data_IF_795245234390
#
_entry.id   IF_795245234390
#
_cell.length_a   1.000
_cell.length_b   1.000
_cell.length_c   1.000
_cell.angle_alpha   90.00
_cell.angle_beta   90.00
_cell.angle_gamma   90.00
#
_symmetry.space_group_name_H-M   'P 1'
#
loop_
_entity.id
_entity.type
_entity.pdbx_description
1 polymer ?
2 non-polymer ?
3 non-polymer ?
4 non-polymer ?
5 non-polymer ?
6 water ?
#
# COMPACT_ATOMS: atom_id res chain seq x y z
N UNK A 1 9.10 30.14 6.86
CA UNK A 1 10.47 29.64 6.93
C UNK A 1 10.58 28.50 7.94
N UNK A 2 9.45 27.92 8.30
CA UNK A 2 9.41 26.89 9.33
C UNK A 2 10.21 25.66 8.93
N UNK A 3 10.09 25.28 7.66
CA UNK A 3 10.60 23.99 7.20
C UNK A 3 12.12 23.95 7.27
N UNK A 4 12.77 24.98 6.74
CA UNK A 4 14.21 25.14 6.87
C UNK A 4 14.67 25.08 8.32
N UNK A 5 13.76 25.38 9.26
CA UNK A 5 14.09 25.37 10.69
C UNK A 5 14.29 23.95 11.22
N UNK A 6 13.90 22.97 10.43
CA UNK A 6 13.99 21.56 10.81
C UNK A 6 15.17 20.87 10.12
N UNK A 7 15.84 21.59 9.24
CA UNK A 7 17.04 21.09 8.57
C UNK A 7 18.12 20.54 9.52
N UNK A 8 18.36 21.21 10.68
CA UNK A 8 19.41 20.64 11.53
C UNK A 8 19.06 19.23 11.98
N UNK A 9 17.78 18.98 12.21
CA UNK A 9 17.34 17.64 12.55
C UNK A 9 17.51 16.67 11.37
N UNK A 10 17.33 17.16 10.15
CA UNK A 10 17.52 16.33 8.95
C UNK A 10 18.97 15.85 8.79
N UNK A 11 19.92 16.76 8.92
CA UNK A 11 21.34 16.41 8.81
C UNK A 11 21.75 15.40 9.88
N UNK A 12 21.22 15.57 11.08
CA UNK A 12 21.46 14.63 12.17
C UNK A 12 20.86 13.27 11.83
N UNK A 13 19.61 13.27 11.41
CA UNK A 13 18.91 12.05 11.05
C UNK A 13 19.64 11.32 9.91
N UNK A 14 20.25 12.08 9.02
CA UNK A 14 21.00 11.51 7.91
C UNK A 14 22.18 10.67 8.39
N UNK A 15 22.92 11.19 9.37
CA UNK A 15 24.01 10.45 9.98
C UNK A 15 23.51 9.14 10.58
N UNK A 16 22.37 9.19 11.25
CA UNK A 16 21.85 8.01 11.94
C UNK A 16 21.44 6.95 10.91
N UNK A 17 20.77 7.39 9.85
CA UNK A 17 20.31 6.51 8.79
C UNK A 17 21.48 5.95 7.99
N UNK A 18 22.48 6.80 7.71
CA UNK A 18 23.61 6.35 6.91
C UNK A 18 24.46 5.31 7.66
N UNK A 19 24.55 5.48 8.98
CA UNK A 19 25.32 4.56 9.81
C UNK A 19 24.65 3.18 9.76
N UNK A 20 23.36 3.14 10.06
CA UNK A 20 22.62 1.89 10.01
C UNK A 20 22.77 1.22 8.66
N UNK A 21 22.52 1.97 7.59
CA UNK A 21 22.64 1.42 6.26
C UNK A 21 24.05 0.93 5.98
N UNK A 22 25.06 1.64 6.47
CA UNK A 22 26.43 1.19 6.29
C UNK A 22 26.65 -0.15 6.98
N UNK A 23 26.09 -0.31 8.18
CA UNK A 23 26.26 -1.57 8.92
C UNK A 23 25.66 -2.73 8.14
N UNK A 24 24.48 -2.51 7.57
CA UNK A 24 23.83 -3.51 6.72
C UNK A 24 24.66 -3.82 5.46
N UNK A 25 25.12 -2.76 4.79
CA UNK A 25 25.89 -2.88 3.56
C UNK A 25 27.14 -3.74 3.76
N UNK A 26 27.80 -3.57 4.90
CA UNK A 26 29.10 -4.18 5.10
C UNK A 26 29.04 -5.43 5.97
N UNK A 27 27.83 -5.90 6.27
CA UNK A 27 27.69 -7.20 6.89
C UNK A 27 27.81 -7.23 8.40
N UNK A 28 27.59 -6.08 9.03
CA UNK A 28 27.71 -5.96 10.48
C UNK A 28 26.43 -6.27 11.23
N UNK A 29 25.31 -6.27 10.52
CA UNK A 29 24.03 -6.63 11.13
C UNK A 29 23.47 -7.84 10.39
N UNK A 30 22.77 -8.71 11.11
CA UNK A 30 22.29 -9.96 10.55
C UNK A 30 21.14 -9.73 9.57
N UNK A 31 21.20 -10.42 8.44
CA UNK A 31 20.09 -10.46 7.50
C UNK A 31 19.51 -11.87 7.46
N UNK A 32 18.26 -12.02 7.87
CA UNK A 32 17.64 -13.33 7.99
C UNK A 32 16.94 -13.79 6.71
N UNK A 33 16.99 -15.09 6.47
CA UNK A 33 16.49 -15.68 5.23
C UNK A 33 15.29 -16.59 5.52
N UNK A 34 14.13 -16.28 4.94
CA UNK A 34 12.99 -17.20 4.99
C UNK A 34 13.21 -18.25 3.90
N UNK A 35 12.66 -19.47 4.09
CA UNK A 35 12.93 -20.55 3.13
C UNK A 35 12.02 -20.57 1.90
N UNK A 36 11.22 -19.53 1.68
CA UNK A 36 10.51 -19.40 0.41
C UNK A 36 10.78 -17.99 -0.11
N UNK A 37 10.51 -17.74 -1.40
CA UNK A 37 10.79 -16.41 -1.95
C UNK A 37 10.08 -15.25 -1.26
N UNK A 38 10.77 -14.13 -1.21
CA UNK A 38 10.30 -12.90 -0.61
C UNK A 38 10.46 -11.76 -1.60
N UNK A 39 9.36 -11.12 -1.93
CA UNK A 39 9.39 -9.92 -2.74
C UNK A 39 9.10 -8.72 -1.86
N UNK A 40 9.96 -7.71 -1.90
CA UNK A 40 9.68 -6.50 -1.16
C UNK A 40 9.16 -5.41 -2.07
N UNK A 41 8.11 -4.73 -1.60
CA UNK A 41 7.60 -3.50 -2.20
C UNK A 41 7.94 -2.41 -1.22
N UNK A 42 8.43 -1.27 -1.70
CA UNK A 42 8.86 -0.23 -0.78
C UNK A 42 8.84 1.17 -1.34
N UNK A 43 9.04 2.15 -0.46
CA UNK A 43 9.32 3.50 -0.93
C UNK A 43 10.19 4.30 0.02
N UNK A 44 10.73 5.39 -0.52
CA UNK A 44 11.64 6.25 0.21
C UNK A 44 10.93 7.32 0.99
N UNK A 45 9.62 7.43 0.78
CA UNK A 45 8.88 8.53 1.37
C UNK A 45 8.00 8.07 2.53
N UNK A 46 7.67 9.00 3.43
CA UNK A 46 6.65 8.74 4.45
C UNK A 46 5.25 9.00 3.90
N UNK A 47 5.16 9.66 2.75
CA UNK A 47 3.89 9.83 2.07
C UNK A 47 3.62 8.68 1.11
N UNK A 48 2.39 8.59 0.60
CA UNK A 48 2.02 7.49 -0.28
C UNK A 48 2.77 7.51 -1.60
N UNK A 49 3.09 6.33 -2.12
CA UNK A 49 3.68 6.25 -3.46
C UNK A 49 3.04 5.14 -4.26
N UNK A 50 1.75 4.89 -4.01
CA UNK A 50 0.99 3.92 -4.78
C UNK A 50 1.17 2.47 -4.37
N UNK A 51 1.57 2.23 -3.13
CA UNK A 51 1.87 0.86 -2.70
C UNK A 51 0.70 -0.13 -2.70
N UNK A 52 -0.47 0.31 -2.27
CA UNK A 52 -1.62 -0.61 -2.26
C UNK A 52 -1.93 -1.04 -3.69
N UNK A 53 -1.97 -0.11 -4.62
CA UNK A 53 -2.15 -0.44 -6.03
C UNK A 53 -1.11 -1.46 -6.50
N UNK A 54 0.17 -1.20 -6.22
CA UNK A 54 1.20 -2.09 -6.72
C UNK A 54 1.15 -3.47 -6.06
N UNK A 55 0.77 -3.52 -4.79
CA UNK A 55 0.59 -4.81 -4.17
C UNK A 55 -0.58 -5.57 -4.83
N UNK A 56 -1.65 -4.84 -5.17
CA UNK A 56 -2.77 -5.47 -5.89
C UNK A 56 -2.30 -6.05 -7.22
N UNK A 57 -1.52 -5.27 -7.95
CA UNK A 57 -0.99 -5.69 -9.23
C UNK A 57 -0.07 -6.90 -9.06
N UNK A 58 0.76 -6.85 -8.03
CA UNK A 58 1.78 -7.87 -7.82
C UNK A 58 1.12 -9.20 -7.43
N UNK A 59 0.12 -9.12 -6.56
CA UNK A 59 -0.67 -10.28 -6.16
C UNK A 59 -1.36 -10.92 -7.36
N UNK A 60 -1.87 -10.10 -8.27
CA UNK A 60 -2.52 -10.62 -9.46
C UNK A 60 -1.52 -11.37 -10.35
N UNK A 61 -0.32 -10.84 -10.51
CA UNK A 61 0.71 -11.57 -11.24
C UNK A 61 0.98 -12.94 -10.60
N UNK A 62 0.82 -13.00 -9.28
CA UNK A 62 1.16 -14.19 -8.53
C UNK A 62 -0.09 -15.01 -8.23
N UNK A 63 -1.12 -14.85 -9.04
CA UNK A 63 -2.41 -15.48 -8.78
C UNK A 63 -2.36 -17.01 -8.76
N UNK A 64 -1.32 -17.61 -9.36
CA UNK A 64 -1.19 -19.06 -9.34
C UNK A 64 -0.37 -19.61 -8.17
N UNK A 65 0.08 -18.72 -7.28
CA UNK A 65 0.81 -19.12 -6.10
C UNK A 65 0.01 -18.85 -4.85
N UNK A 66 0.31 -19.57 -3.77
CA UNK A 66 -0.21 -19.19 -2.46
C UNK A 66 0.57 -17.98 -1.96
N UNK A 67 -0.13 -16.85 -1.83
CA UNK A 67 0.52 -15.58 -1.47
C UNK A 67 0.20 -15.13 -0.04
N UNK A 68 1.20 -14.63 0.65
CA UNK A 68 0.99 -14.04 1.97
C UNK A 68 1.68 -12.69 2.06
N UNK A 69 0.91 -11.66 2.43
CA UNK A 69 1.47 -10.32 2.65
C UNK A 69 2.01 -10.24 4.06
N UNK A 70 3.23 -9.72 4.20
CA UNK A 70 3.79 -9.45 5.52
C UNK A 70 3.76 -7.95 5.74
N UNK A 71 2.85 -7.52 6.59
CA UNK A 71 2.67 -6.11 6.87
C UNK A 71 3.14 -5.76 8.27
N UNK A 72 3.60 -4.53 8.44
CA UNK A 72 4.08 -4.05 9.72
C UNK A 72 2.95 -4.02 10.74
N UNK A 73 1.76 -3.64 10.26
CA UNK A 73 0.62 -3.39 11.13
C UNK A 73 0.98 -2.38 12.21
N UNK A 74 1.51 -1.24 11.78
CA UNK A 74 2.19 -0.30 12.65
C UNK A 74 1.26 0.30 13.71
N UNK A 75 0.04 0.64 13.29
CA UNK A 75 -0.87 1.41 14.11
C UNK A 75 -1.24 0.64 15.37
N UNK A 76 -1.42 -0.66 15.23
CA UNK A 76 -2.34 -1.40 16.08
C UNK A 76 -1.91 -1.39 17.54
N UNK A 77 -2.90 -1.30 18.42
CA UNK A 77 -2.71 -1.12 19.86
C UNK A 77 -2.32 -2.47 20.46
N UNK A 78 -2.72 -3.56 19.81
CA UNK A 78 -2.25 -4.90 20.15
C UNK A 78 -0.90 -5.11 19.47
N UNK A 79 -0.17 -6.15 19.87
CA UNK A 79 1.15 -6.39 19.32
C UNK A 79 1.40 -7.87 19.04
N UNK A 80 2.67 -8.26 18.89
CA UNK A 80 3.02 -9.62 18.55
C UNK A 80 2.73 -9.91 17.09
N UNK A 81 2.84 -11.17 16.70
CA UNK A 81 2.58 -11.58 15.32
C UNK A 81 1.16 -12.06 15.23
N UNK A 82 0.46 -11.69 14.15
CA UNK A 82 -0.98 -11.88 14.07
C UNK A 82 -1.44 -12.21 12.66
N UNK A 83 -2.19 -13.28 12.52
CA UNK A 83 -2.80 -13.59 11.23
C UNK A 83 -4.07 -12.76 11.09
N UNK A 84 -4.06 -11.85 10.11
CA UNK A 84 -5.20 -10.99 9.86
C UNK A 84 -6.17 -11.71 8.94
N UNK A 85 -5.61 -12.37 7.93
CA UNK A 85 -6.40 -13.01 6.88
C UNK A 85 -5.78 -14.33 6.43
N UNK A 86 -6.61 -15.35 6.30
CA UNK A 86 -6.19 -16.61 5.70
C UNK A 86 -6.82 -16.76 4.33
N UNK A 87 -6.02 -16.54 3.28
CA UNK A 87 -6.50 -16.58 1.89
C UNK A 87 -7.89 -15.97 1.68
N UNK A 88 -8.08 -14.74 2.16
CA UNK A 88 -9.33 -14.03 1.97
C UNK A 88 -10.22 -14.04 3.19
N UNK A 89 -10.07 -15.05 4.05
CA UNK A 89 -10.90 -15.14 5.25
C UNK A 89 -10.38 -14.27 6.38
N UNK A 90 -11.09 -13.19 6.67
CA UNK A 90 -10.69 -12.29 7.77
C UNK A 90 -10.80 -13.02 9.10
N UNK A 91 -9.73 -12.94 9.88
CA UNK A 91 -9.67 -13.63 11.17
C UNK A 91 -9.89 -12.66 12.33
N UNK A 92 -9.78 -11.37 12.06
CA UNK A 92 -9.92 -10.37 13.12
C UNK A 92 -10.62 -9.15 12.55
N UNK A 93 -11.06 -8.26 13.42
CA UNK A 93 -11.67 -7.01 12.98
C UNK A 93 -10.60 -5.99 12.63
N UNK A 94 -11.03 -4.90 12.00
CA UNK A 94 -10.12 -3.85 11.59
C UNK A 94 -9.50 -3.13 12.78
N UNK A 95 -10.27 -2.98 13.86
CA UNK A 95 -9.74 -2.44 15.10
C UNK A 95 -8.47 -3.20 15.49
N UNK A 96 -8.57 -4.51 15.61
CA UNK A 96 -7.47 -5.34 16.06
C UNK A 96 -6.33 -5.46 15.03
N UNK A 97 -6.68 -5.43 13.75
CA UNK A 97 -5.69 -5.62 12.69
C UNK A 97 -4.95 -4.34 12.33
N UNK A 98 -5.56 -3.19 12.64
CA UNK A 98 -5.11 -1.94 12.07
C UNK A 98 -5.74 -1.76 10.70
N UNK A 99 -6.07 -0.51 10.37
CA UNK A 99 -6.76 -0.16 9.14
C UNK A 99 -6.13 -0.71 7.90
N UNK A 100 -4.82 -0.48 7.78
CA UNK A 100 -4.12 -0.82 6.55
C UNK A 100 -3.99 -2.31 6.25
N UNK A 101 -3.61 -3.13 7.25
CA UNK A 101 -3.54 -4.55 6.88
C UNK A 101 -4.94 -5.11 6.63
N UNK A 102 -5.94 -4.61 7.36
CA UNK A 102 -7.31 -5.06 7.14
C UNK A 102 -7.77 -4.69 5.73
N UNK A 103 -7.45 -3.48 5.29
CA UNK A 103 -7.91 -3.04 3.98
C UNK A 103 -7.27 -3.87 2.88
N UNK A 104 -5.99 -4.17 3.04
CA UNK A 104 -5.29 -4.98 2.04
C UNK A 104 -5.88 -6.36 1.92
N UNK A 105 -6.24 -6.95 3.06
CA UNK A 105 -6.92 -8.24 3.08
C UNK A 105 -8.27 -8.17 2.34
N UNK A 106 -8.96 -7.04 2.44
CA UNK A 106 -10.24 -6.89 1.75
C UNK A 106 -10.04 -6.62 0.26
N UNK A 107 -8.99 -5.89 -0.09
CA UNK A 107 -8.69 -5.62 -1.49
C UNK A 107 -8.14 -6.87 -2.20
N UNK A 108 -7.65 -7.85 -1.44
CA UNK A 108 -7.05 -9.06 -2.01
C UNK A 108 -7.59 -10.34 -1.38
N UNK A 109 -8.80 -10.76 -1.79
CA UNK A 109 -9.50 -11.90 -1.18
C UNK A 109 -8.91 -13.27 -1.53
N UNK A 110 -7.81 -13.31 -2.27
CA UNK A 110 -7.16 -14.59 -2.51
C UNK A 110 -5.86 -14.78 -1.72
N UNK A 111 -5.39 -13.73 -1.04
CA UNK A 111 -4.10 -13.80 -0.36
C UNK A 111 -4.24 -13.77 1.16
N UNK A 112 -3.24 -14.30 1.85
CA UNK A 112 -3.18 -14.17 3.31
C UNK A 112 -2.50 -12.87 3.68
N UNK A 113 -2.78 -12.39 4.88
CA UNK A 113 -2.11 -11.21 5.40
C UNK A 113 -1.71 -11.44 6.85
N UNK A 114 -0.42 -11.21 7.15
CA UNK A 114 0.09 -11.30 8.51
C UNK A 114 0.67 -9.97 9.00
N UNK A 115 0.26 -9.54 10.19
CA UNK A 115 0.76 -8.29 10.74
C UNK A 115 1.82 -8.54 11.80
N UNK A 116 3.01 -7.99 11.58
CA UNK A 116 4.11 -8.26 12.50
C UNK A 116 5.19 -7.23 12.29
N UNK A 117 5.55 -6.51 13.34
CA UNK A 117 6.66 -5.57 13.28
C UNK A 117 7.92 -6.21 12.70
N UNK A 118 8.30 -7.36 13.25
CA UNK A 118 9.38 -8.17 12.71
C UNK A 118 8.81 -9.04 11.58
N UNK A 119 9.09 -8.68 10.33
CA UNK A 119 8.54 -9.43 9.19
C UNK A 119 8.95 -10.92 9.21
N UNK A 120 10.20 -11.19 9.57
CA UNK A 120 10.68 -12.57 9.63
C UNK A 120 9.80 -13.46 10.51
N UNK A 121 9.50 -12.98 11.72
CA UNK A 121 8.66 -13.71 12.64
C UNK A 121 7.27 -13.90 12.05
N UNK A 122 6.82 -12.89 11.32
CA UNK A 122 5.56 -12.97 10.59
C UNK A 122 5.60 -14.12 9.62
N UNK A 123 6.70 -14.23 8.87
CA UNK A 123 6.85 -15.28 7.87
C UNK A 123 6.87 -16.67 8.48
N UNK A 124 7.59 -16.84 9.58
CA UNK A 124 7.63 -18.11 10.31
C UNK A 124 6.23 -18.55 10.72
N UNK A 125 5.47 -17.65 11.33
CA UNK A 125 4.09 -17.97 11.71
C UNK A 125 3.29 -18.37 10.48
N UNK A 126 3.44 -17.62 9.40
CA UNK A 126 2.70 -17.94 8.17
C UNK A 126 3.10 -19.32 7.64
N UNK A 127 4.38 -19.63 7.74
CA UNK A 127 4.89 -20.92 7.27
C UNK A 127 4.27 -22.09 8.02
N UNK A 128 4.10 -21.91 9.32
CA UNK A 128 3.53 -22.95 10.15
C UNK A 128 2.02 -23.13 9.94
N UNK A 129 1.30 -22.02 9.76
CA UNK A 129 -0.16 -22.03 9.73
C UNK A 129 -0.78 -21.96 8.34
N UNK A 130 -0.04 -21.38 7.40
CA UNK A 130 -0.66 -21.00 6.13
C UNK A 130 0.00 -21.63 4.91
N UNK A 131 1.18 -22.23 5.10
CA UNK A 131 1.99 -22.80 4.02
C UNK A 131 2.11 -22.01 2.70
N UNK A 132 2.33 -20.71 2.79
CA UNK A 132 2.44 -19.93 1.56
C UNK A 132 3.64 -20.26 0.66
N UNK A 133 3.57 -19.91 -0.61
CA UNK A 133 4.68 -20.18 -1.52
C UNK A 133 5.55 -18.95 -1.79
N UNK A 134 5.02 -17.77 -1.49
CA UNK A 134 5.75 -16.52 -1.73
C UNK A 134 5.28 -15.47 -0.74
N UNK A 135 6.20 -14.63 -0.28
CA UNK A 135 5.83 -13.53 0.59
C UNK A 135 5.96 -12.21 -0.13
N UNK A 136 5.03 -11.30 0.16
CA UNK A 136 5.17 -9.92 -0.28
C UNK A 136 5.26 -9.02 0.94
N UNK A 137 6.35 -8.26 1.06
CA UNK A 137 6.43 -7.20 2.08
C UNK A 137 5.83 -5.96 1.48
N UNK A 138 4.73 -5.48 2.06
CA UNK A 138 4.07 -4.35 1.43
C UNK A 138 4.80 -3.02 1.69
N UNK A 139 5.63 -2.97 2.73
CA UNK A 139 6.42 -1.77 3.00
C UNK A 139 7.74 -2.19 3.65
N UNK A 140 8.62 -2.78 2.85
CA UNK A 140 9.78 -3.48 3.40
C UNK A 140 11.14 -3.03 2.93
N UNK A 141 11.22 -1.87 2.27
CA UNK A 141 12.48 -1.38 1.73
C UNK A 141 13.51 -1.10 2.84
N UNK A 142 13.05 -0.54 3.96
CA UNK A 142 13.95 -0.24 5.07
C UNK A 142 14.10 -1.41 6.05
N UNK A 143 13.26 -2.43 5.90
CA UNK A 143 13.31 -3.56 6.83
C UNK A 143 14.41 -4.56 6.43
N UNK A 144 15.65 -4.09 6.49
CA UNK A 144 16.76 -4.79 5.86
C UNK A 144 17.17 -6.07 6.60
N UNK A 145 16.68 -6.19 7.83
CA UNK A 145 16.76 -7.40 8.63
C UNK A 145 16.23 -8.64 7.89
N UNK A 146 15.24 -8.48 7.03
CA UNK A 146 14.73 -9.61 6.26
C UNK A 146 15.27 -9.60 4.84
N UNK A 147 15.95 -10.66 4.45
CA UNK A 147 16.38 -10.80 3.06
C UNK A 147 15.18 -10.80 2.12
N UNK A 148 15.28 -10.08 1.01
CA UNK A 148 14.28 -10.21 -0.05
C UNK A 148 15.00 -10.61 -1.33
N UNK A 149 14.38 -11.48 -2.12
CA UNK A 149 14.96 -11.97 -3.37
C UNK A 149 14.71 -11.00 -4.52
N UNK A 150 13.71 -10.16 -4.35
CA UNK A 150 13.41 -9.15 -5.35
C UNK A 150 12.98 -7.90 -4.60
N UNK A 151 13.79 -6.87 -4.73
CA UNK A 151 13.62 -5.63 -3.98
C UNK A 151 13.03 -4.58 -4.90
N UNK A 152 11.71 -4.40 -4.84
CA UNK A 152 11.04 -3.44 -5.70
C UNK A 152 10.84 -2.08 -4.98
N UNK A 153 11.28 -0.99 -5.61
CA UNK A 153 11.13 0.33 -4.98
C UNK A 153 10.18 1.19 -5.80
N UNK A 154 9.16 1.75 -5.15
CA UNK A 154 8.24 2.68 -5.80
C UNK A 154 8.78 4.08 -5.64
N UNK A 155 8.70 4.85 -6.71
CA UNK A 155 9.26 6.17 -6.74
C UNK A 155 8.28 7.06 -7.47
N UNK A 156 7.94 8.20 -6.87
CA UNK A 156 7.14 9.21 -7.57
C UNK A 156 8.02 10.43 -7.81
N UNK A 157 7.68 11.20 -8.85
CA UNK A 157 8.50 12.35 -9.24
C UNK A 157 8.86 13.25 -8.06
N UNK A 158 7.88 13.49 -7.21
CA UNK A 158 8.04 14.33 -6.02
C UNK A 158 9.16 13.87 -5.07
N UNK A 159 9.38 12.55 -4.98
CA UNK A 159 10.46 12.01 -4.15
C UNK A 159 11.80 12.58 -4.58
N UNK A 160 11.96 12.76 -5.88
CA UNK A 160 13.23 13.17 -6.46
C UNK A 160 13.61 14.60 -6.09
N UNK A 161 12.64 15.38 -5.61
CA UNK A 161 12.91 16.77 -5.21
C UNK A 161 12.77 16.96 -3.70
N UNK A 162 12.55 15.87 -2.98
CA UNK A 162 12.27 15.93 -1.55
C UNK A 162 13.57 15.92 -0.74
N UNK A 163 13.43 16.07 0.57
CA UNK A 163 14.57 16.08 1.49
C UNK A 163 14.25 15.11 2.62
N UNK A 164 15.23 14.80 3.45
CA UNK A 164 15.02 13.87 4.56
C UNK A 164 14.09 14.43 5.63
N UNK A 165 13.32 13.56 6.27
CA UNK A 165 12.63 13.85 7.52
C UNK A 165 13.59 14.58 8.43
N UNK A 166 13.08 15.51 9.24
CA UNK A 166 11.69 15.98 9.26
C UNK A 166 11.44 17.21 8.38
N UNK A 167 12.50 17.76 7.78
CA UNK A 167 12.34 18.90 6.90
C UNK A 167 11.57 18.50 5.65
N UNK A 168 11.85 17.31 5.13
CA UNK A 168 11.16 16.78 3.97
C UNK A 168 10.46 15.48 4.33
N UNK A 169 10.01 14.72 3.33
CA UNK A 169 9.30 13.48 3.59
C UNK A 169 10.12 12.21 3.41
N UNK A 170 11.40 12.33 3.08
CA UNK A 170 12.19 11.14 2.80
C UNK A 170 12.62 10.40 4.07
N UNK A 171 12.43 9.09 4.06
CA UNK A 171 12.89 8.23 5.13
C UNK A 171 14.37 7.93 4.99
N UNK A 172 14.85 7.98 3.75
CA UNK A 172 16.24 7.67 3.43
C UNK A 172 16.69 8.59 2.32
N UNK A 173 18.00 8.89 2.26
CA UNK A 173 18.55 9.71 1.18
C UNK A 173 18.34 9.03 -0.15
N UNK A 174 18.25 9.80 -1.24
CA UNK A 174 17.99 9.24 -2.57
C UNK A 174 19.05 8.26 -3.06
N UNK A 175 20.26 8.34 -2.53
CA UNK A 175 21.32 7.41 -2.94
C UNK A 175 20.92 5.95 -2.68
N UNK A 176 20.01 5.74 -1.72
CA UNK A 176 19.61 4.40 -1.39
C UNK A 176 18.75 3.72 -2.46
N UNK A 177 18.40 4.47 -3.50
CA UNK A 177 17.80 3.87 -4.69
C UNK A 177 18.65 2.70 -5.20
N UNK A 178 19.96 2.76 -4.94
CA UNK A 178 20.87 1.71 -5.38
C UNK A 178 20.52 0.31 -4.85
N UNK A 179 19.80 0.23 -3.73
CA UNK A 179 19.41 -1.06 -3.17
C UNK A 179 18.32 -1.79 -3.96
N UNK A 180 17.65 -1.08 -4.86
CA UNK A 180 16.53 -1.64 -5.61
C UNK A 180 17.01 -2.52 -6.75
N UNK A 181 16.31 -3.64 -6.97
CA UNK A 181 16.51 -4.46 -8.16
C UNK A 181 15.63 -3.93 -9.28
N UNK A 182 14.51 -3.30 -8.93
CA UNK A 182 13.61 -2.74 -9.93
C UNK A 182 12.89 -1.51 -9.41
N UNK A 183 12.63 -0.55 -10.29
CA UNK A 183 11.88 0.64 -9.95
C UNK A 183 10.52 0.64 -10.62
N UNK A 184 9.52 1.08 -9.87
CA UNK A 184 8.19 1.28 -10.41
C UNK A 184 7.89 2.76 -10.26
N UNK A 185 7.69 3.45 -11.38
CA UNK A 185 7.48 4.89 -11.34
C UNK A 185 6.00 5.19 -11.19
N UNK A 186 5.64 5.84 -10.09
CA UNK A 186 4.23 6.03 -9.73
C UNK A 186 3.76 7.47 -9.74
N UNK A 187 2.46 7.64 -9.44
CA UNK A 187 1.78 8.92 -9.59
C UNK A 187 1.88 9.47 -11.02
N UNK A 188 1.86 8.58 -12.00
CA UNK A 188 1.95 8.97 -13.41
C UNK A 188 0.73 9.79 -13.85
N UNK A 189 -0.43 9.43 -13.33
CA UNK A 189 -1.69 10.08 -13.71
C UNK A 189 -1.63 11.59 -13.45
N UNK A 190 -1.18 11.98 -12.27
CA UNK A 190 -1.11 13.40 -11.91
C UNK A 190 0.25 14.05 -12.25
N UNK A 191 1.34 13.33 -12.02
CA UNK A 191 2.68 13.83 -12.31
C UNK A 191 3.50 12.82 -13.11
N UNK A 192 3.20 12.69 -14.42
CA UNK A 192 3.97 11.73 -15.22
C UNK A 192 5.43 12.16 -15.27
N UNK A 193 6.33 11.19 -15.34
CA UNK A 193 7.77 11.48 -15.34
C UNK A 193 8.55 10.23 -15.74
N UNK A 194 9.77 10.45 -16.22
CA UNK A 194 10.69 9.36 -16.56
C UNK A 194 11.86 9.45 -15.61
N UNK A 195 12.59 8.35 -15.45
CA UNK A 195 13.76 8.29 -14.59
C UNK A 195 14.64 7.13 -15.00
N UNK A 196 15.83 7.43 -15.51
CA UNK A 196 16.74 6.37 -15.96
C UNK A 196 17.83 6.10 -14.94
N UNK A 197 17.97 4.83 -14.54
CA UNK A 197 19.06 4.45 -13.65
C UNK A 197 19.87 3.28 -14.19
N UNK A 198 19.38 2.66 -15.26
CA UNK A 198 19.98 1.42 -15.72
C UNK A 198 19.27 0.22 -15.12
N UNK A 199 18.62 0.41 -13.99
CA UNK A 199 17.81 -0.65 -13.38
C UNK A 199 16.55 -0.87 -14.20
N UNK A 200 16.01 -2.10 -14.16
CA UNK A 200 14.70 -2.37 -14.76
C UNK A 200 13.64 -1.44 -14.17
N UNK A 201 12.88 -0.78 -15.03
CA UNK A 201 12.04 0.32 -14.59
C UNK A 201 10.68 0.24 -15.30
N UNK A 202 9.62 0.49 -14.55
CA UNK A 202 8.26 0.29 -15.06
C UNK A 202 7.35 1.40 -14.57
N UNK A 203 6.64 2.04 -15.50
CA UNK A 203 5.62 3.02 -15.11
C UNK A 203 4.32 2.31 -14.71
N UNK A 204 3.75 2.74 -13.59
CA UNK A 204 2.47 2.22 -13.12
C UNK A 204 1.32 3.17 -13.47
N UNK A 205 0.21 2.63 -13.93
CA UNK A 205 -1.01 3.40 -14.20
C UNK A 205 -2.22 2.76 -13.56
N UNK A 206 -3.16 3.60 -13.14
CA UNK A 206 -4.44 3.13 -12.64
C UNK A 206 -5.53 3.55 -13.61
N UNK A 207 -6.55 2.70 -13.77
CA UNK A 207 -7.70 3.05 -14.60
C UNK A 207 -9.00 2.60 -13.91
N UNK A 208 -10.00 3.45 -13.97
CA UNK A 208 -11.28 3.15 -13.33
C UNK A 208 -11.90 1.89 -13.91
N UNK A 209 -12.29 0.97 -13.03
CA UNK A 209 -12.92 -0.27 -13.46
C UNK A 209 -14.37 -0.40 -13.03
N UNK A 210 -14.61 -0.28 -11.72
CA UNK A 210 -15.92 -0.59 -11.12
C UNK A 210 -16.05 0.00 -9.72
N UNK A 211 -17.25 -0.05 -9.16
CA UNK A 211 -17.44 0.10 -7.71
C UNK A 211 -17.05 -1.12 -6.86
N UNK A 212 -16.70 -0.87 -5.61
CA UNK A 212 -16.65 -1.92 -4.61
C UNK A 212 -17.83 -1.74 -3.66
N UNK A 213 -18.60 -2.80 -3.43
CA UNK A 213 -19.65 -2.69 -2.42
C UNK A 213 -19.09 -2.86 -1.01
N UNK A 214 -19.96 -2.77 0.00
CA UNK A 214 -19.53 -2.81 1.39
C UNK A 214 -18.94 -4.16 1.81
N UNK A 215 -19.13 -5.18 0.98
CA UNK A 215 -18.50 -6.50 1.17
C UNK A 215 -17.25 -6.64 0.31
N UNK A 216 -16.84 -5.54 -0.30
CA UNK A 216 -15.68 -5.49 -1.21
C UNK A 216 -15.79 -6.39 -2.44
N UNK A 217 -17.01 -6.68 -2.87
CA UNK A 217 -17.21 -7.35 -4.15
C UNK A 217 -17.25 -6.33 -5.27
N UNK A 218 -16.87 -6.74 -6.47
CA UNK A 218 -16.92 -5.86 -7.62
C UNK A 218 -18.33 -5.77 -8.20
N UNK A 219 -18.80 -4.54 -8.37
CA UNK A 219 -20.13 -4.30 -8.93
C UNK A 219 -20.02 -3.25 -10.03
N UNK A 220 -20.89 -3.33 -11.04
CA UNK A 220 -20.74 -2.43 -12.18
C UNK A 220 -20.95 -0.96 -11.83
N UNK A 221 -20.27 -0.10 -12.57
CA UNK A 221 -20.40 1.35 -12.47
C UNK A 221 -21.81 1.81 -12.89
N UNK A 222 -22.49 0.97 -13.67
CA UNK A 222 -23.79 1.30 -14.26
C UNK A 222 -24.82 1.84 -13.27
N UNK A 223 -24.78 1.34 -12.04
CA UNK A 223 -25.81 1.66 -11.06
C UNK A 223 -25.88 3.15 -10.72
N UNK A 224 -24.87 3.90 -11.10
CA UNK A 224 -24.82 5.34 -10.86
C UNK A 224 -25.54 6.12 -11.96
N UNK A 225 -25.79 5.44 -13.08
CA UNK A 225 -26.50 6.05 -14.21
C UNK A 225 -27.81 6.69 -13.74
N UNK A 226 -27.94 7.99 -13.98
CA UNK A 226 -29.12 8.76 -13.59
C UNK A 226 -29.39 8.75 -12.08
N UNK A 227 -28.34 8.55 -11.29
CA UNK A 227 -28.44 8.74 -9.85
C UNK A 227 -27.46 9.83 -9.43
N UNK A 228 -27.82 10.57 -8.40
CA UNK A 228 -26.87 11.48 -7.78
C UNK A 228 -26.44 10.88 -6.44
N UNK A 229 -25.12 10.85 -6.19
CA UNK A 229 -24.61 10.21 -4.99
C UNK A 229 -24.26 11.23 -3.91
N UNK A 230 -24.31 10.77 -2.67
CA UNK A 230 -23.74 11.49 -1.55
C UNK A 230 -22.35 10.90 -1.32
N UNK A 231 -21.33 11.75 -1.35
CA UNK A 231 -19.96 11.29 -1.17
C UNK A 231 -19.46 11.76 0.18
N UNK A 232 -18.58 10.96 0.78
CA UNK A 232 -17.92 11.37 2.01
C UNK A 232 -16.52 10.74 2.15
N UNK A 233 -15.67 11.36 2.96
CA UNK A 233 -14.37 10.79 3.31
C UNK A 233 -13.79 11.45 4.56
N UNK A 234 -12.67 10.92 5.04
CA UNK A 234 -11.86 11.59 6.03
C UNK A 234 -11.40 12.97 5.58
N UNK A 235 -10.99 13.79 6.56
CA UNK A 235 -10.63 15.19 6.36
C UNK A 235 -9.62 15.41 5.23
N UNK A 236 -8.49 14.72 5.30
CA UNK A 236 -7.42 14.90 4.35
C UNK A 236 -7.74 14.40 2.96
N UNK A 237 -8.40 13.24 2.89
CA UNK A 237 -8.72 12.60 1.62
C UNK A 237 -9.70 13.40 0.77
N UNK A 238 -10.44 14.29 1.42
CA UNK A 238 -11.44 15.14 0.78
C UNK A 238 -10.96 15.70 -0.56
N UNK A 239 -9.71 16.17 -0.60
CA UNK A 239 -9.14 16.75 -1.79
C UNK A 239 -9.05 15.80 -2.97
N UNK A 240 -8.26 14.74 -2.81
CA UNK A 240 -8.07 13.76 -3.90
C UNK A 240 -9.40 13.16 -4.36
N UNK A 241 -10.20 12.70 -3.39
CA UNK A 241 -11.49 12.05 -3.64
C UNK A 241 -12.43 12.92 -4.49
N UNK A 242 -12.61 14.17 -4.07
CA UNK A 242 -13.40 15.18 -4.80
C UNK A 242 -12.96 15.32 -6.27
N UNK A 243 -11.68 15.65 -6.46
CA UNK A 243 -11.10 15.77 -7.79
C UNK A 243 -11.40 14.54 -8.64
N UNK A 244 -11.22 13.36 -8.05
CA UNK A 244 -11.36 12.13 -8.81
C UNK A 244 -12.82 11.90 -9.19
N UNK A 245 -13.72 12.11 -8.25
CA UNK A 245 -15.15 11.94 -8.54
C UNK A 245 -15.57 12.87 -9.67
N UNK A 246 -15.04 14.09 -9.69
CA UNK A 246 -15.39 15.04 -10.74
C UNK A 246 -14.88 14.61 -12.10
N UNK A 247 -13.60 14.24 -12.17
CA UNK A 247 -12.99 13.83 -13.44
C UNK A 247 -13.60 12.54 -14.02
N UNK A 248 -14.19 11.72 -13.17
CA UNK A 248 -14.88 10.51 -13.60
C UNK A 248 -16.31 10.82 -14.06
N UNK A 249 -16.73 12.06 -13.89
CA UNK A 249 -18.06 12.48 -14.29
C UNK A 249 -19.15 12.07 -13.33
N UNK A 250 -18.76 11.60 -12.16
CA UNK A 250 -19.73 11.16 -11.17
C UNK A 250 -20.51 12.33 -10.58
N UNK A 251 -21.84 12.23 -10.62
CA UNK A 251 -22.71 13.29 -10.14
C UNK A 251 -22.85 13.24 -8.62
N UNK A 252 -22.34 14.26 -7.94
CA UNK A 252 -22.38 14.31 -6.48
C UNK A 252 -23.29 15.44 -6.04
N UNK A 253 -24.37 15.11 -5.32
CA UNK A 253 -25.34 16.10 -4.86
C UNK A 253 -24.89 16.73 -3.53
N UNK A 254 -24.01 16.04 -2.82
CA UNK A 254 -23.53 16.50 -1.53
C UNK A 254 -22.23 15.81 -1.13
N UNK A 255 -21.29 16.57 -0.58
CA UNK A 255 -20.06 16.00 -0.07
C UNK A 255 -19.99 16.24 1.44
N UNK A 256 -19.48 15.25 2.18
CA UNK A 256 -19.33 15.36 3.61
C UNK A 256 -17.89 15.07 4.02
N UNK A 257 -17.32 15.94 4.85
CA UNK A 257 -15.95 15.75 5.35
C UNK A 257 -15.93 15.40 6.84
N UNK A 258 -15.42 14.21 7.15
CA UNK A 258 -15.28 13.72 8.52
C UNK A 258 -13.82 13.83 8.96
N UNK A 259 -13.56 13.80 10.28
CA UNK A 259 -12.16 13.78 10.73
C UNK A 259 -11.45 12.51 10.26
N UNK A 260 -10.13 12.58 10.11
CA UNK A 260 -9.34 11.46 9.62
C UNK A 260 -9.41 10.29 10.59
N UNK A 261 -9.41 10.60 11.88
CA UNK A 261 -9.70 9.60 12.90
C UNK A 261 -11.20 9.43 13.14
N UNK A 262 -11.89 8.79 12.20
CA UNK A 262 -13.28 8.41 12.42
C UNK A 262 -13.50 6.91 12.32
N UNK A 263 -14.14 6.34 13.34
CA UNK A 263 -14.48 4.92 13.36
C UNK A 263 -15.91 4.70 12.84
N UNK A 264 -16.53 5.78 12.38
CA UNK A 264 -17.91 5.80 11.90
C UNK A 264 -18.90 5.16 12.88
N UNK A 265 -18.66 5.39 14.15
CA UNK A 265 -19.49 4.82 15.21
C UNK A 265 -20.80 5.59 15.37
N UNK A 266 -20.89 6.77 14.78
CA UNK A 266 -22.12 7.55 14.82
C UNK A 266 -22.71 7.78 13.42
N UNK A 267 -22.21 7.07 12.42
CA UNK A 267 -22.64 7.28 11.05
C UNK A 267 -24.00 6.66 10.78
N UNK A 268 -24.94 7.47 10.32
CA UNK A 268 -26.29 6.99 9.99
C UNK A 268 -26.66 7.39 8.57
N UNK A 269 -26.50 6.46 7.62
CA UNK A 269 -26.93 6.78 6.26
C UNK A 269 -28.44 6.68 6.09
N UNK A 270 -28.89 7.20 4.96
CA UNK A 270 -30.29 7.28 4.62
C UNK A 270 -30.63 6.11 3.69
N UNK A 271 -31.65 5.35 4.06
CA UNK A 271 -32.19 4.29 3.22
C UNK A 271 -32.56 4.91 1.89
N UNK A 272 -32.19 4.24 0.80
CA UNK A 272 -32.58 4.68 -0.51
C UNK A 272 -31.56 5.56 -1.22
N UNK A 273 -30.63 6.14 -0.47
CA UNK A 273 -29.58 6.97 -1.08
C UNK A 273 -28.37 6.11 -1.36
N UNK A 274 -27.58 6.52 -2.36
CA UNK A 274 -26.34 5.84 -2.69
C UNK A 274 -25.17 6.68 -2.24
N UNK A 275 -24.25 6.04 -1.51
CA UNK A 275 -23.06 6.73 -0.99
C UNK A 275 -21.80 6.23 -1.65
N UNK A 276 -20.86 7.15 -1.86
CA UNK A 276 -19.52 6.81 -2.32
C UNK A 276 -18.53 7.30 -1.29
N UNK A 277 -17.55 6.46 -0.99
CA UNK A 277 -16.50 6.85 -0.08
C UNK A 277 -15.18 6.14 -0.46
N UNK A 278 -14.15 6.31 0.35
CA UNK A 278 -12.84 5.70 0.07
C UNK A 278 -12.81 4.28 0.61
N UNK A 279 -11.96 3.43 0.02
CA UNK A 279 -11.85 2.07 0.57
C UNK A 279 -11.43 2.07 2.05
N UNK A 280 -10.63 3.04 2.46
CA UNK A 280 -10.21 3.15 3.86
C UNK A 280 -11.39 3.47 4.78
N UNK A 281 -12.38 4.17 4.26
CA UNK A 281 -13.59 4.41 5.03
C UNK A 281 -14.56 3.23 4.94
N UNK A 282 -14.60 2.61 3.76
CA UNK A 282 -15.56 1.53 3.48
C UNK A 282 -15.44 0.35 4.46
N UNK A 283 -14.20 0.05 4.88
CA UNK A 283 -13.95 -1.09 5.79
C UNK A 283 -14.69 -0.96 7.11
N UNK A 284 -15.05 0.27 7.50
CA UNK A 284 -15.74 0.48 8.76
C UNK A 284 -17.25 0.51 8.60
N UNK A 285 -17.71 0.21 7.40
CA UNK A 285 -19.13 0.33 7.08
C UNK A 285 -19.71 -0.90 6.37
N UNK A 286 -19.19 -2.09 6.65
CA UNK A 286 -19.72 -3.26 5.95
C UNK A 286 -21.13 -3.56 6.44
N UNK A 287 -21.95 -4.13 5.58
CA UNK A 287 -23.34 -4.29 5.95
C UNK A 287 -24.20 -3.22 5.32
N UNK A 288 -23.75 -1.96 5.36
CA UNK A 288 -24.45 -0.91 4.64
C UNK A 288 -24.38 -1.17 3.13
N UNK A 289 -25.46 -1.68 2.58
CA UNK A 289 -25.45 -2.11 1.19
C UNK A 289 -25.66 -0.97 0.20
N UNK A 290 -25.75 0.25 0.69
CA UNK A 290 -25.86 1.40 -0.19
C UNK A 290 -24.64 2.32 -0.12
N UNK A 291 -23.52 1.76 0.35
CA UNK A 291 -22.24 2.48 0.42
C UNK A 291 -21.20 1.77 -0.43
N UNK A 292 -20.54 2.51 -1.31
CA UNK A 292 -19.60 1.93 -2.28
C UNK A 292 -18.30 2.73 -2.33
N UNK A 293 -17.26 2.10 -2.87
CA UNK A 293 -15.98 2.77 -3.14
C UNK A 293 -15.64 2.53 -4.60
N UNK A 294 -14.69 3.32 -5.12
CA UNK A 294 -14.24 3.18 -6.49
C UNK A 294 -13.13 2.14 -6.53
N UNK A 295 -13.16 1.31 -7.57
CA UNK A 295 -12.14 0.29 -7.78
C UNK A 295 -11.38 0.62 -9.05
N UNK A 296 -10.04 0.57 -9.00
CA UNK A 296 -9.21 0.88 -10.16
C UNK A 296 -8.36 -0.32 -10.55
N UNK A 297 -8.31 -0.60 -11.85
CA UNK A 297 -7.38 -1.60 -12.38
C UNK A 297 -5.99 -1.01 -12.30
N UNK A 298 -5.00 -1.86 -12.04
CA UNK A 298 -3.61 -1.41 -11.94
C UNK A 298 -2.79 -2.04 -13.06
N UNK A 299 -2.10 -1.21 -13.84
CA UNK A 299 -1.31 -1.70 -14.96
C UNK A 299 0.13 -1.19 -14.97
N UNK A 300 1.04 -2.04 -15.44
CA UNK A 300 2.44 -1.67 -15.63
C UNK A 300 2.81 -1.70 -17.11
N UNK A 301 3.38 -0.59 -17.56
CA UNK A 301 3.84 -0.49 -18.94
C UNK A 301 5.07 -1.39 -19.14
N UNK A 302 5.07 -2.13 -20.26
CA UNK A 302 6.12 -3.08 -20.64
C UNK A 302 6.58 -3.93 -19.46
N UNK A 303 5.67 -4.75 -18.97
CA UNK A 303 5.82 -5.49 -17.73
C UNK A 303 6.65 -6.78 -17.86
N UNK A 304 6.93 -7.19 -19.09
CA UNK A 304 7.54 -8.50 -19.32
C UNK A 304 8.80 -8.75 -18.47
N UNK A 305 9.68 -7.75 -18.38
CA UNK A 305 10.92 -7.94 -17.62
C UNK A 305 10.62 -8.19 -16.15
N UNK A 306 9.64 -7.48 -15.62
CA UNK A 306 9.26 -7.68 -14.23
C UNK A 306 8.79 -9.13 -13.98
N UNK A 307 7.96 -9.65 -14.87
CA UNK A 307 7.51 -11.04 -14.77
C UNK A 307 8.69 -12.01 -14.80
N UNK A 308 9.66 -11.74 -15.68
CA UNK A 308 10.84 -12.58 -15.76
C UNK A 308 11.58 -12.60 -14.41
N UNK A 309 11.79 -11.41 -13.82
CA UNK A 309 12.45 -11.33 -12.50
C UNK A 309 11.71 -12.13 -11.44
N UNK A 310 10.38 -12.04 -11.45
CA UNK A 310 9.59 -12.76 -10.46
C UNK A 310 9.68 -14.27 -10.68
N UNK A 311 9.61 -14.67 -11.94
CA UNK A 311 9.69 -16.08 -12.30
C UNK A 311 10.98 -16.68 -11.74
N UNK A 312 12.08 -15.97 -11.94
CA UNK A 312 13.39 -16.48 -11.60
C UNK A 312 13.69 -16.63 -10.11
N UNK A 313 12.85 -16.07 -9.24
CA UNK A 313 13.14 -16.21 -7.81
C UNK A 313 12.62 -17.50 -7.24
N UNK A 314 11.86 -18.26 -8.03
CA UNK A 314 11.35 -19.55 -7.59
C UNK A 314 12.29 -20.73 -7.87
N UNK A 315 13.57 -20.43 -8.01
CA UNK A 315 14.59 -21.48 -8.15
C UNK A 315 15.62 -21.33 -7.05
X LIG B 1 -1.15 3.93 -0.28
X LIG B 1 0.22 4.43 0.13
X LIG B 1 -1.20 2.54 -0.82
X LIG B 1 -2.23 4.23 0.72
X LIG B 1 -1.33 6.39 -1.77
X LIG B 1 -0.09 6.67 -2.57
X LIG B 1 -1.50 7.09 -0.44
X LIG B 1 -1.58 4.81 -1.57
X LIG B 1 -3.13 6.15 -4.04
X LIG B 1 -3.41 7.42 -4.81
X LIG B 1 -2.24 5.12 -4.67
X LIG B 1 -2.62 6.76 -2.64
X LIG B 1 -4.55 5.45 -3.66
X LIG B 1 -5.38 6.07 -2.67
X LIG B 1 -6.08 5.04 -1.77
X LIG B 1 -7.03 4.25 -2.50
X LIG B 1 -5.10 4.05 -1.15
X LIG B 1 -4.60 4.56 0.09
X LIG B 1 -5.92 2.77 -1.02
X LIG B 1 -6.74 2.78 0.16
X LIG B 1 -6.92 2.87 -2.16
X LIG B 1 -6.46 2.20 -3.40
X LIG B 1 -5.19 2.08 -3.82
X LIG B 1 -5.14 1.44 -5.02
X LIG B 1 -6.41 1.16 -5.37
X LIG B 1 -7.07 0.50 -6.51
X LIG B 1 -6.33 0.01 -7.55
X LIG B 1 -8.43 0.41 -6.48
X LIG B 1 -9.17 0.90 -5.46
X LIG B 1 -8.63 1.52 -4.39
X LIG B 1 -7.29 1.67 -4.29
X LIG C 1 13.78 1.84 10.59
X LIG C 1 12.86 2.75 11.29
X LIG C 1 13.64 3.52 12.35
X LIG C 1 15.02 3.76 11.95
X LIG C 1 15.33 3.78 10.53
X LIG C 1 14.76 2.58 9.78
X LIG C 1 15.95 4.33 12.91
X LIG C 1 17.40 3.97 12.64
X LIG C 1 18.03 3.57 13.83
X LIG C 1 13.12 0.76 9.83
X LIG C 1 11.63 0.63 10.08
X LIG C 1 10.93 -0.87 9.32
X LIG C 1 11.88 -1.97 9.48
X LIG C 1 9.67 -1.23 9.95
X LIG C 1 10.71 -0.62 7.90
X LIG D 1 -4.86 7.41 -9.67
X LIG D 1 -6.26 7.53 -9.09
X LIG D 1 -6.25 8.63 -8.13
X LIG D 1 -7.25 7.88 -10.20
X LIG D 1 -6.72 6.25 -8.41
X LIG D 1 -5.93 5.91 -7.14
X LIG D 1 -6.00 6.96 -6.19
X LIG D 1 -6.45 4.61 -6.50
X LIG E 1 -9.50 7.89 -4.67
X LIG E 1 -9.02 8.31 -3.41
X LIG E 1 -10.41 6.66 -4.52
X LIG E 1 -11.03 6.70 -3.25
X LIG E 1 -9.54 5.40 -4.59
X LIG E 1 -10.31 4.22 -4.44
#
# INVERSE_FOLDING_TARGET
>A
MLRSSLLPFSYLYEKIINFRNTLYDKGFLKIKKLPVPVISVGNLSVGGSGKTSFVMYLADLLKDKRVCILSRGYKRKSKGTLIVSEYGNLKVSWEEAGDEPYLMAKLLPHVSVVASEDRYKGGLLALEKLSPEVFILDDGFQHRKLHRDLNILLLKKKDLKDRLLPAGNLREPLKEIRRADALVLTYQEVEPFEFFTGKPTFKMFREFCCLLNSDFEEVPFDILKEREVIAFSGLGDNGQFRKVLKNLGIKVKEFMSFPDHYDYSDFTPEEGEIYLTTPKDLIKLQGYENVFALNFKVKLEREEKLKKLIYRIFY
>B hetero
1 ATP PG O1G O2G O3G PB O1B O2B O3B PA O1A O2A O3A O5' C5' C4' O4' C3' O3' C2' O2' C1' N9 C8 N7 C5 C6 N6 N1 C2 N3 C4
>C hetero
1 EPE N1 C2 C3 N4 C5 C6 C7 C8 O8 C9 C10 S O1S O2S O3S
>D hetero
1 MPD C1 C2 O2 CM C3 C4 O4 C5
>E hetero
1 GOL C1 O1 C2 O2 C3 O3
#
